data_IF_567654604277
#
_entry.id   IF_567654604277
#
_cell.length_a   1.000
_cell.length_b   1.000
_cell.length_c   1.000
_cell.angle_alpha   90.00
_cell.angle_beta   90.00
_cell.angle_gamma   90.00
#
_symmetry.space_group_name_H-M   'P 1'
#
loop_
_entity.id
_entity.type
_entity.pdbx_description
1 polymer ?
#
# COMPACT_ATOMS: atom_id res chain seq x y z
N UNK A 1 24.45 34.36 43.44
CA UNK A 1 23.94 35.40 42.31
C UNK A 1 23.75 33.59 41.00
N UNK A 2 24.45 33.13 40.91
CA UNK A 2 23.87 31.64 40.16
C UNK A 2 22.65 30.76 40.35
N UNK A 3 22.20 31.00 41.77
CA UNK A 3 20.72 30.13 42.11
C UNK A 3 19.66 30.49 41.20
N UNK A 4 19.65 31.91 41.24
CA UNK A 4 18.49 33.18 40.04
C UNK A 4 18.40 32.44 38.79
N UNK A 5 20.10 32.00 38.05
CA UNK A 5 20.16 31.71 36.42
C UNK A 5 19.49 30.45 36.86
N UNK A 6 19.91 29.39 37.82
CA UNK A 6 19.23 27.97 37.92
C UNK A 6 17.77 28.00 38.16
N UNK A 7 17.06 28.67 38.79
CA UNK A 7 15.55 28.93 39.01
C UNK A 7 15.18 29.37 37.89
N UNK A 8 15.68 30.34 36.94
CA UNK A 8 15.49 31.12 35.77
C UNK A 8 15.18 29.91 34.68
N UNK A 9 16.31 28.98 34.65
CA UNK A 9 16.34 28.41 33.45
C UNK A 9 15.43 27.27 33.84
N UNK A 10 15.28 26.84 35.00
CA UNK A 10 14.51 25.66 35.22
C UNK A 10 13.01 26.23 35.03
N UNK A 11 12.67 27.22 35.24
CA UNK A 11 11.08 27.98 34.98
C UNK A 11 10.83 28.03 33.30
N UNK A 12 12.43 28.57 32.91
CA UNK A 12 12.15 28.28 31.11
C UNK A 12 11.63 26.69 30.35
N UNK A 13 12.22 25.84 31.11
CA UNK A 13 12.10 24.36 30.94
C UNK A 13 10.72 23.42 31.11
N UNK A 14 10.49 23.88 32.26
CA UNK A 14 9.02 24.18 32.45
C UNK A 14 7.38 25.17 31.86
N UNK A 15 8.15 25.91 31.57
CA UNK A 15 7.09 26.82 30.91
C UNK A 15 7.43 26.78 29.25
N UNK A 16 8.02 25.64 28.73
CA UNK A 16 8.11 25.18 27.38
C UNK A 16 7.06 24.10 27.36
N UNK A 17 5.22 24.41 26.81
CA UNK A 17 4.29 23.33 26.76
C UNK A 17 4.76 22.15 26.33
N UNK A 18 4.38 21.30 26.58
CA UNK A 18 4.82 19.86 26.15
C UNK A 18 3.90 20.25 24.41
N UNK A 19 4.99 21.00 23.76
CA UNK A 19 3.95 20.39 22.28
C UNK A 19 3.98 19.38 21.74
N UNK A 20 3.28 18.35 22.20
CA UNK A 20 2.52 16.74 21.45
C UNK A 20 2.53 17.34 20.56
N UNK A 21 2.72 17.69 19.47
CA UNK A 21 2.14 17.79 17.79
C UNK A 21 2.05 16.61 17.63
N UNK A 22 0.93 15.83 17.98
CA UNK A 22 0.13 14.64 17.25
C UNK A 22 0.17 15.03 15.22
N UNK A 23 1.22 15.34 15.15
CA UNK A 23 0.82 15.19 13.71
C UNK A 23 -0.10 14.24 13.01
N UNK A 24 -1.21 14.70 13.32
CA UNK A 24 -2.75 14.13 12.80
C UNK A 24 -3.18 15.49 11.45
N UNK A 25 -2.29 15.31 10.21
CA UNK A 25 -2.21 16.03 9.27
C UNK A 25 -0.78 15.64 8.35
N UNK A 26 -0.53 14.96 7.64
CA UNK A 26 0.04 15.07 5.86
C UNK A 26 -1.44 14.51 5.16
N UNK A 27 -2.19 15.00 5.36
CA UNK A 27 -3.37 15.89 4.65
C UNK A 27 -3.36 17.21 4.33
N UNK A 28 -2.88 18.06 3.21
CA UNK A 28 -3.29 17.28 1.90
C UNK A 28 -2.37 17.20 0.26
N UNK A 29 -1.95 16.68 0.11
CA UNK A 29 -1.06 17.05 -1.72
C UNK A 29 -1.80 15.66 -2.61
N UNK A 30 -3.27 16.60 -2.91
CA UNK A 30 -4.19 16.19 -3.86
C UNK A 30 -3.93 14.45 -3.59
N UNK A 31 -5.21 13.55 -2.76
CA UNK A 31 -5.66 12.43 -2.43
C UNK A 31 -6.62 12.18 -3.60
N UNK A 32 -6.98 12.87 -4.38
CA UNK A 32 -7.98 12.27 -5.57
C UNK A 32 -7.47 11.32 -6.40
N UNK A 33 -6.21 11.66 -6.66
CA UNK A 33 -5.71 11.20 -8.10
C UNK A 33 -4.76 10.14 -7.78
N UNK A 34 -4.29 10.16 -6.44
CA UNK A 34 -3.35 8.73 -5.62
C UNK A 34 -4.45 7.90 -5.41
N UNK A 35 -5.37 8.33 -4.24
CA UNK A 35 -6.10 6.96 -4.87
C UNK A 35 -6.95 6.07 -5.78
N UNK A 36 -6.93 7.30 -6.85
CA UNK A 36 -7.61 6.32 -8.49
C UNK A 36 -6.44 5.57 -8.69
N UNK A 37 -5.14 6.18 -8.59
CA UNK A 37 -3.76 5.24 -9.37
C UNK A 37 -3.68 3.96 -8.02
N UNK A 38 -3.96 4.17 -6.67
CA UNK A 38 -3.45 3.08 -6.19
C UNK A 38 -4.76 2.24 -6.54
N UNK A 39 -6.03 2.59 -6.97
CA UNK A 39 -7.10 1.38 -7.26
C UNK A 39 -6.96 0.64 -8.96
N UNK A 40 -6.19 1.30 -9.47
CA UNK A 40 -5.52 0.99 -11.04
C UNK A 40 -4.41 0.09 -10.49
N UNK A 41 -3.23 -0.13 -10.23
CA UNK A 41 -2.66 -0.66 -9.30
C UNK A 41 -2.43 -1.87 -8.80
N UNK A 42 -3.59 -1.19 -7.43
CA UNK A 42 -3.19 -2.30 -6.31
C UNK A 42 -5.31 -2.39 -6.01
N UNK A 43 -5.76 -3.90 -6.18
CA UNK A 43 -6.93 -4.33 -6.21
C UNK A 43 -7.19 -3.92 -4.68
N UNK A 44 -9.09 -3.51 -4.50
CA UNK A 44 -9.57 -3.79 -2.91
C UNK A 44 -9.76 -4.81 -2.78
N UNK A 45 -9.36 -5.24 -2.05
CA UNK A 45 -9.95 -6.81 -0.74
C UNK A 45 -10.27 -5.94 0.52
N UNK A 46 -11.85 -6.57 0.26
CA UNK A 46 -12.58 -6.43 1.86
C UNK A 46 -12.87 -7.23 2.38
N UNK A 47 -12.71 -7.36 3.67
CA UNK A 47 -12.78 -8.39 4.63
C UNK A 47 -14.05 -9.57 3.49
N UNK A 48 -13.74 -10.66 3.92
CA UNK A 48 -14.55 -12.41 3.31
C UNK A 48 -14.27 -12.17 2.02
N UNK A 49 -13.57 -11.77 1.26
CA UNK A 49 -13.40 -11.78 0.03
C UNK A 49 -12.29 -13.20 -0.24
N UNK A 50 -12.74 -13.34 -1.32
CA UNK A 50 -11.18 -14.49 -1.89
C UNK A 50 -11.31 -14.69 -3.25
N UNK A 51 -10.26 -14.06 -4.24
CA UNK A 51 -10.07 -14.01 -5.59
C UNK A 51 -8.60 -13.81 -5.73
N UNK A 52 -8.50 -13.97 -6.98
CA UNK A 52 -7.12 -14.05 -7.57
C UNK A 52 -7.25 -13.30 -8.98
N UNK A 53 -6.78 -12.45 -9.14
CA UNK A 53 -6.27 -11.55 -10.25
C UNK A 53 -5.17 -11.43 -11.32
N UNK A 54 -5.48 -10.73 -12.43
CA UNK A 54 -3.75 -10.33 -13.35
C UNK A 54 -3.18 -8.87 -12.42
N UNK A 55 -1.52 -9.47 -12.22
CA UNK A 55 -1.18 -7.84 -12.10
C UNK A 55 -0.83 -7.17 -13.39
N UNK A 56 -0.86 -6.17 -13.16
CA UNK A 56 -0.71 -5.02 -14.47
C UNK A 56 0.87 -5.32 -15.25
N UNK A 57 0.59 -5.06 -16.47
CA UNK A 57 1.93 -5.48 -17.43
C UNK A 57 2.99 -6.40 -16.71
N UNK A 58 2.65 -7.65 -15.99
CA UNK A 58 3.56 -8.86 -15.66
C UNK A 58 2.70 -10.30 -15.51
N UNK A 59 2.32 -10.46 -16.44
CA UNK A 59 1.70 -12.03 -16.49
C UNK A 59 2.12 -12.99 -15.52
N UNK A 60 3.62 -12.63 -15.52
CA UNK A 60 4.03 -14.21 -14.78
C UNK A 60 3.72 -14.06 -13.09
N UNK A 61 3.16 -12.55 -12.50
CA UNK A 61 2.23 -12.46 -11.44
C UNK A 61 1.16 -12.02 -11.34
N UNK A 62 0.15 -12.48 -10.57
CA UNK A 62 -1.49 -12.00 -9.76
C UNK A 62 -1.51 -11.87 -8.43
N UNK A 63 -2.41 -11.01 -7.94
CA UNK A 63 -2.63 -10.68 -7.06
C UNK A 63 -3.78 -11.57 -6.34
N UNK A 64 -3.25 -12.03 -5.04
CA UNK A 64 -4.00 -13.21 -3.93
C UNK A 64 -4.58 -12.20 -3.35
N UNK A 65 -5.97 -12.11 -3.40
CA UNK A 65 -7.15 -11.27 -1.92
C UNK A 65 -7.75 -12.64 -1.31
N UNK A 66 -7.15 -12.57 0.20
CA UNK A 66 -7.87 -13.46 1.07
C UNK A 66 -8.18 -12.77 2.41
N UNK A 67 -9.66 -12.65 2.36
CA UNK A 67 -9.79 -12.20 3.67
C UNK A 67 -9.46 -10.65 4.24
N UNK A 68 -9.67 -9.68 3.16
CA UNK A 68 -8.93 -8.20 3.57
C UNK A 68 -7.41 -8.39 3.24
N UNK A 69 -6.44 -9.55 2.89
CA UNK A 69 -5.51 -9.21 2.96
C UNK A 69 -5.19 -10.06 1.23
N UNK A 70 -3.98 -8.27 0.67
CA UNK A 70 -3.76 -8.79 -0.80
C UNK A 70 -2.13 -9.26 -0.79
N UNK A 71 -1.75 -10.22 -1.29
CA UNK A 71 -0.72 -10.82 -1.66
C UNK A 71 -0.23 -10.71 -3.12
N UNK A 72 1.00 -9.90 -3.38
CA UNK A 72 1.75 -10.65 -4.90
C UNK A 72 1.84 -11.71 -4.85
N UNK A 73 1.95 -12.68 -5.89
CA UNK A 73 2.48 -14.08 -5.97
C UNK A 73 2.70 -14.33 -7.28
N UNK A 74 3.94 -14.48 -7.71
CA UNK A 74 4.71 -15.42 -8.98
C UNK A 74 4.27 -16.52 -8.98
N UNK A 75 4.38 -16.87 -10.66
CA UNK A 75 3.80 -18.05 -11.14
C UNK A 75 5.28 -19.19 -10.85
N UNK A 76 4.85 -20.21 -10.92
CA UNK A 76 6.56 -21.13 -11.07
C UNK A 76 7.15 -20.77 -12.48
N UNK A 77 8.53 -20.80 -12.69
CA UNK A 77 8.98 -20.83 -13.42
C UNK A 77 8.37 -21.27 -15.16
N UNK A 78 8.10 -20.61 -16.34
CA UNK A 78 7.41 -20.89 -17.59
C UNK A 78 6.40 -20.76 -17.37
N UNK A 79 5.55 -20.32 -16.42
CA UNK A 79 4.08 -20.38 -16.07
C UNK A 79 3.95 -19.00 -15.82
N UNK A 80 2.34 -18.97 -16.46
CA UNK A 80 1.76 -17.09 -16.38
C UNK A 80 0.15 -17.37 -15.93
N UNK A 81 0.11 -16.30 -15.41
CA UNK A 81 -1.29 -16.58 -14.93
C UNK A 81 -2.72 -16.22 -16.04
N UNK A 82 -3.26 -17.25 -15.82
CA UNK A 82 -4.36 -16.71 -16.98
C UNK A 82 -5.70 -16.02 -16.13
N UNK A 83 -6.09 -15.22 -16.37
CA UNK A 83 -7.57 -14.92 -16.14
C UNK A 83 -8.85 -15.51 -15.85
N UNK A 84 -8.60 -16.48 -17.35
CA UNK A 84 -10.21 -17.29 -17.45
C UNK A 84 -9.92 -18.24 -16.96
N UNK A 85 -8.95 -19.12 -16.54
CA UNK A 85 -8.95 -20.05 -15.85
C UNK A 85 -8.49 -19.61 -14.36
N UNK A 86 -7.91 -18.29 -13.82
CA UNK A 86 -7.52 -18.09 -12.74
C UNK A 86 -6.54 -19.11 -11.90
N UNK A 87 -5.78 -19.56 -12.84
CA UNK A 87 -4.46 -20.37 -12.45
C UNK A 87 -2.96 -19.63 -12.90
N UNK A 88 -1.92 -20.38 -12.86
CA UNK A 88 -0.77 -20.51 -13.58
C UNK A 88 -1.23 -21.34 -14.50
N UNK A 89 -0.51 -21.27 -15.82
CA UNK A 89 -0.75 -22.27 -17.23
C UNK A 89 0.56 -21.72 -18.00
N UNK A 90 1.33 -22.35 -18.60
CA UNK A 90 2.22 -22.49 -19.62
C UNK A 90 2.35 -20.92 -20.09
N UNK A 91 3.08 -20.24 -20.41
CA UNK A 91 3.13 -19.29 -20.50
C UNK A 91 2.56 -18.90 -22.03
N UNK A 92 3.35 -19.73 -23.39
CA UNK A 92 2.66 -20.09 -24.35
C UNK A 92 1.11 -19.83 -24.85
N UNK A 93 0.07 -20.52 -23.39
CA UNK A 93 -1.38 -20.37 -23.71
C UNK A 93 -1.70 -18.66 -23.02
N UNK A 94 -1.50 -18.13 -22.47
CA UNK A 94 -1.64 -16.73 -22.27
C UNK A 94 -0.99 -15.70 -22.90
N UNK A 95 -2.25 -14.83 -23.16
CA UNK A 95 -1.96 -13.83 -23.86
C UNK A 95 -1.57 -12.16 -22.88
N UNK A 96 -0.31 -11.81 -22.69
CA UNK A 96 0.21 -11.15 -21.87
C UNK A 96 -0.30 -9.77 -22.13
N UNK A 97 -0.90 -8.47 -21.46
CA UNK A 97 -0.46 -7.26 -21.73
C UNK A 97 -2.18 -6.59 -21.78
N UNK A 98 -2.76 -7.28 -21.92
CA UNK A 98 -4.38 -6.72 -22.51
C UNK A 98 -5.82 -6.78 -21.48
N UNK A 99 -5.22 -6.59 -20.39
CA UNK A 99 -6.14 -5.84 -19.40
C UNK A 99 -6.74 -4.60 -19.04
N UNK A 100 -6.66 -3.45 -20.00
CA UNK A 100 -6.86 -2.45 -20.10
C UNK A 100 -7.78 -2.83 -21.17
N UNK A 101 -9.38 -2.59 -21.65
CA UNK A 101 -10.39 -2.16 -21.99
C UNK A 101 -11.22 -1.70 -21.69
#
# INVERSE_FOLDING_TARGET
>A
MFIKILTLLVLMAFYVPKISAKVQGAKDINTQEEEALKNIIYPLCLPSQTYQIPYPFNCYYYYECINGVVKIKRCPLGLAFDWVQLRCVPKAEVICGTFIN
#
